data_IF_613247777552
#
_entry.id   IF_613247777552
#
_cell.length_a   1.000
_cell.length_b   1.000
_cell.length_c   1.000
_cell.angle_alpha   90.00
_cell.angle_beta   90.00
_cell.angle_gamma   90.00
#
_symmetry.space_group_name_H-M   'P 1'
#
loop_
_entity.id
_entity.type
_entity.pdbx_description
1 polymer ?
#
# COMPACT_ATOMS: atom_id res chain seq x y z
N UNK A 1 12.80 1.04 17.72
CA UNK A 1 12.91 -0.12 19.15
C UNK A 1 11.86 -0.30 19.71
N UNK A 2 10.99 0.17 18.88
CA UNK A 2 9.24 0.24 19.17
C UNK A 2 8.02 -1.22 18.64
N UNK A 3 9.34 -2.11 17.67
CA UNK A 3 8.47 -2.93 17.14
C UNK A 3 8.01 -4.24 18.25
N UNK A 4 8.56 -4.89 18.46
CA UNK A 4 8.23 -5.62 19.86
C UNK A 4 7.59 -4.84 20.52
N UNK A 5 6.89 -4.07 21.23
CA UNK A 5 6.01 -3.66 21.85
C UNK A 5 4.85 -3.49 20.90
N UNK A 6 5.13 -2.77 19.82
CA UNK A 6 3.79 -2.89 18.66
C UNK A 6 3.35 -4.07 18.50
N UNK A 7 4.23 -4.83 18.08
CA UNK A 7 3.58 -6.43 18.10
C UNK A 7 3.03 -7.23 19.20
N UNK A 8 3.27 -7.08 20.38
CA UNK A 8 2.55 -7.80 21.58
C UNK A 8 1.04 -6.75 21.44
N UNK A 9 0.87 -5.90 21.50
CA UNK A 9 -0.08 -5.16 21.49
C UNK A 9 -1.27 -5.51 20.56
N UNK A 10 -1.06 -5.22 18.74
CA UNK A 10 -1.28 -6.16 17.72
C UNK A 10 -1.54 -7.72 18.28
N UNK A 11 -0.66 -8.52 18.53
CA UNK A 11 -0.81 -10.16 18.90
C UNK A 11 -2.03 -9.73 20.04
N UNK A 12 -2.29 -9.14 20.77
CA UNK A 12 -3.18 -8.73 21.89
C UNK A 12 -4.53 -8.64 21.30
N UNK A 13 -4.39 -7.64 20.47
CA UNK A 13 -5.68 -6.85 19.86
C UNK A 13 -6.42 -7.47 18.28
N UNK A 14 -5.58 -8.54 18.33
CA UNK A 14 -6.15 -9.42 17.10
C UNK A 14 -6.68 -10.82 17.50
N UNK A 15 -6.34 -11.50 18.37
CA UNK A 15 -7.01 -12.05 19.44
C UNK A 15 -8.63 -11.79 20.36
N UNK A 16 -8.58 -10.48 20.34
CA UNK A 16 -9.62 -10.04 21.14
C UNK A 16 -10.68 -9.31 20.17
N UNK A 17 -10.03 -8.44 19.47
CA UNK A 17 -10.89 -7.48 18.42
C UNK A 17 -11.46 -7.81 17.51
N UNK A 18 -12.42 -8.49 17.45
CA UNK A 18 -13.06 -9.15 16.41
C UNK A 18 -13.50 -7.78 15.28
N UNK A 19 -13.67 -7.83 13.84
CA UNK A 19 -14.21 -7.31 12.91
C UNK A 19 -15.22 -5.80 13.14
N UNK A 20 -16.12 -6.46 14.35
CA UNK A 20 -17.37 -6.33 14.62
C UNK A 20 -17.17 -5.57 16.03
N UNK A 21 -16.04 -5.37 16.78
CA UNK A 21 -15.48 -5.61 18.14
C UNK A 21 -15.07 -3.60 17.75
N UNK A 22 -14.15 -3.69 16.69
CA UNK A 22 -13.19 -2.47 16.39
C UNK A 22 -14.34 -1.64 15.79
N UNK A 23 -15.78 -1.89 14.84
CA UNK A 23 -16.86 -1.32 14.03
C UNK A 23 -17.13 -0.69 15.41
N UNK A 24 -17.90 -1.24 16.41
CA UNK A 24 -18.31 -0.69 17.38
C UNK A 24 -17.69 0.54 18.52
N UNK A 25 -16.40 0.41 18.01
CA UNK A 25 -15.75 1.31 18.84
C UNK A 25 -15.57 2.34 17.91
N UNK A 26 -15.53 2.75 16.67
CA UNK A 26 -15.58 3.63 15.57
C UNK A 26 -16.92 4.33 15.62
N UNK A 27 -18.12 3.70 16.26
CA UNK A 27 -19.15 3.82 15.77
C UNK A 27 -19.14 4.70 17.45
N UNK A 28 -18.76 5.04 18.29
CA UNK A 28 -18.55 6.38 19.44
C UNK A 28 -17.78 7.13 18.60
N UNK A 29 -17.10 7.62 17.77
CA UNK A 29 -16.63 8.77 16.88
C UNK A 29 -17.32 9.10 16.67
N UNK A 30 -17.57 10.82 16.22
CA UNK A 30 -18.45 11.92 15.73
C UNK A 30 -18.26 10.91 14.19
N UNK A 31 -19.46 11.51 13.63
CA UNK A 31 -19.44 10.67 12.32
C UNK A 31 -18.08 11.16 11.14
N UNK A 32 -18.41 12.67 11.34
CA UNK A 32 -17.09 13.55 10.35
C UNK A 32 -15.69 12.41 10.65
N UNK A 33 -15.21 11.74 11.86
CA UNK A 33 -14.39 10.96 12.25
C UNK A 33 -14.31 9.86 12.12
N UNK A 34 -15.59 8.85 11.42
CA UNK A 34 -15.68 7.20 11.53
C UNK A 34 -15.30 7.20 10.28
N UNK A 35 -13.95 6.37 10.24
CA UNK A 35 -13.50 5.66 8.60
C UNK A 35 -14.53 4.67 8.75
N UNK A 36 -14.41 4.99 7.67
CA UNK A 36 -15.27 3.57 6.54
C UNK A 36 -14.49 2.23 6.53
N UNK A 37 -15.00 1.27 7.15
CA UNK A 37 -14.32 -0.37 7.37
C UNK A 37 -13.28 -0.26 8.77
N UNK A 38 -13.12 0.38 9.59
CA UNK A 38 -12.96 0.97 10.45
C UNK A 38 -11.98 -0.47 11.26
N UNK A 39 -13.32 -1.35 11.55
CA UNK A 39 -12.81 -2.66 12.33
C UNK A 39 -11.99 -3.61 11.50
N UNK A 40 -12.66 -3.55 10.07
CA UNK A 40 -12.16 -4.79 9.25
C UNK A 40 -9.89 -4.11 8.64
N UNK A 41 -10.01 -3.02 8.47
CA UNK A 41 -8.83 -2.25 8.52
C UNK A 41 -8.05 -2.42 9.24
N UNK A 42 -8.42 -2.55 11.18
CA UNK A 42 -7.29 -2.34 12.22
C UNK A 42 -7.46 -4.12 12.16
N UNK A 43 -8.13 -4.90 12.17
CA UNK A 43 -8.28 -6.29 12.39
C UNK A 43 -7.27 -6.56 11.18
N UNK A 44 -6.94 -6.39 9.82
CA UNK A 44 -6.27 -6.83 9.08
C UNK A 44 -4.87 -6.32 9.52
N UNK A 45 -4.81 -4.98 10.03
CA UNK A 45 -3.26 -4.23 10.03
C UNK A 45 -2.90 -5.30 11.77
N UNK A 46 -4.05 -5.42 11.90
CA UNK A 46 -3.38 -5.79 13.78
C UNK A 46 -2.96 -7.64 12.81
N UNK A 47 -3.45 -8.29 12.04
CA UNK A 47 -3.39 -9.50 11.64
C UNK A 47 -1.68 -9.76 11.23
N UNK A 48 -1.65 -8.39 10.06
CA UNK A 48 -0.34 -8.27 9.76
C UNK A 48 0.63 -8.26 10.59
N UNK A 49 0.26 -7.62 11.07
CA UNK A 49 1.52 -7.22 12.67
C UNK A 49 2.03 -7.79 13.38
N UNK A 50 0.80 -8.90 13.85
CA UNK A 50 1.27 -9.51 15.13
C UNK A 50 2.09 -10.78 14.44
N UNK A 51 2.21 -10.79 13.37
CA UNK A 51 2.54 -12.37 12.29
C UNK A 51 4.11 -12.12 11.98
N UNK A 52 4.29 -10.35 11.64
CA UNK A 52 5.31 -9.83 11.10
C UNK A 52 7.37 -9.83 11.97
N UNK A 53 7.69 -10.86 11.30
CA UNK A 53 9.17 -11.09 11.67
C UNK A 53 9.89 -9.61 10.99
N UNK A 54 9.93 -8.74 11.65
CA UNK A 54 10.33 -7.36 11.10
C UNK A 54 9.86 -6.77 10.05
N UNK A 55 10.19 -5.39 9.42
CA UNK A 55 9.76 -4.83 8.36
C UNK A 55 9.71 -5.39 6.87
N UNK A 56 10.12 -6.30 6.80
CA UNK A 56 10.45 -7.35 5.23
C UNK A 56 9.07 -7.64 5.01
N UNK A 57 8.69 -8.81 6.25
CA UNK A 57 8.00 -9.76 6.13
C UNK A 57 6.39 -8.75 6.75
N UNK A 58 6.45 -7.88 7.18
CA UNK A 58 5.57 -6.92 7.25
C UNK A 58 4.94 -6.58 6.06
N UNK A 59 5.77 -6.01 5.06
CA UNK A 59 5.90 -5.15 3.70
C UNK A 59 4.92 -6.45 2.46
N UNK A 60 5.78 -7.44 2.78
CA UNK A 60 5.46 -8.65 1.99
C UNK A 60 3.79 -9.44 2.55
N UNK A 61 3.55 -9.25 3.48
CA UNK A 61 2.37 -9.48 3.81
C UNK A 61 1.18 -8.58 3.66
N UNK A 62 1.64 -7.31 3.84
CA UNK A 62 0.36 -6.19 3.12
C UNK A 62 0.61 -6.05 1.70
N UNK A 63 1.59 -6.48 0.78
CA UNK A 63 1.61 -6.47 -0.97
C UNK A 63 0.83 -7.96 -0.74
N UNK A 64 0.61 -8.97 -0.09
CA UNK A 64 0.35 -10.39 -0.33
C UNK A 64 -1.25 -10.29 -0.33
N UNK A 65 -1.76 -11.40 -1.96
CA UNK A 65 -3.22 -11.62 -1.71
C UNK A 65 -3.40 -12.68 -0.50
N UNK A 66 -2.31 -13.80 -1.38
CA UNK A 66 -2.29 -15.03 -0.30
C UNK A 66 -1.35 -15.03 0.88
N UNK A 67 -1.16 -15.14 2.25
CA UNK A 67 -0.50 -15.16 3.30
C UNK A 67 0.33 -16.68 3.31
N UNK A 68 -0.25 -18.15 3.17
CA UNK A 68 -0.15 -19.04 2.55
C UNK A 68 -0.27 -19.95 1.49
N UNK A 69 0.89 -19.49 0.06
CA UNK A 69 0.19 -19.74 -1.18
C UNK A 69 0.52 -21.33 -1.04
N UNK A 70 1.15 -21.80 -0.42
CA UNK A 70 1.52 -23.55 0.08
C UNK A 70 -0.36 -24.19 0.33
N UNK A 71 -0.82 -23.44 0.72
CA UNK A 71 -2.27 -23.98 0.88
C UNK A 71 -3.05 -24.58 -0.48
N UNK A 72 -2.78 -22.96 -1.23
CA UNK A 72 -3.03 -23.09 -2.62
C UNK A 72 -2.81 -24.06 -3.76
N UNK A 73 -1.74 -24.43 -3.48
CA UNK A 73 -0.90 -25.57 -4.33
C UNK A 73 -0.21 -26.46 -3.68
N UNK A 74 -0.76 -27.57 -3.37
CA UNK A 74 -0.07 -29.11 -2.59
C UNK A 74 1.09 -29.48 -3.24
N UNK A 75 2.06 -29.41 -2.08
CA UNK A 75 3.22 -29.90 -2.03
C UNK A 75 4.18 -28.43 -3.13
N UNK A 76 3.60 -27.37 -3.39
CA UNK A 76 4.26 -25.94 -3.64
C UNK A 76 5.17 -25.44 -2.41
N UNK A 77 6.06 -24.96 -2.90
CA UNK A 77 6.96 -23.64 -2.28
C UNK A 77 6.82 -22.91 -2.79
N UNK A 78 6.55 -21.78 -2.19
CA UNK A 78 6.93 -20.40 -2.69
C UNK A 78 8.57 -19.86 -3.44
N UNK A 79 8.89 -19.70 -4.37
CA UNK A 79 10.18 -19.31 -4.70
C UNK A 79 10.68 -18.31 -3.84
N UNK A 80 11.86 -18.16 -3.70
CA UNK A 80 12.61 -16.91 -3.16
C UNK A 80 12.77 -16.03 -3.91
N UNK A 81 11.51 -15.26 -4.32
CA UNK A 81 11.53 -13.94 -5.11
C UNK A 81 12.17 -12.69 -4.39
N UNK A 82 11.95 -11.51 -5.20
CA UNK A 82 12.83 -10.39 -4.84
C UNK A 82 12.44 -10.29 -3.73
N UNK A 83 11.16 -10.00 -2.91
CA UNK A 83 10.82 -9.86 -0.84
C UNK A 83 11.53 -10.47 -0.56
N UNK A 84 12.07 -11.79 -0.72
CA UNK A 84 12.82 -12.56 -0.07
C UNK A 84 14.33 -12.23 -0.28
N UNK A 85 14.71 -11.53 -1.06
CA UNK A 85 16.37 -11.13 -1.64
C UNK A 85 16.94 -10.34 0.08
N UNK A 86 17.89 -11.08 0.27
CA UNK A 86 18.69 -10.23 1.93
C UNK A 86 19.41 -8.94 0.84
N UNK A 87 20.50 -9.22 -0.15
CA UNK A 87 20.34 -7.69 -0.54
C UNK A 87 19.72 -6.87 -0.78
N UNK A 88 18.00 -6.57 -0.99
CA UNK A 88 17.37 -5.34 -0.95
C UNK A 88 17.41 -4.97 0.45
N UNK A 89 17.97 -5.52 1.56
CA UNK A 89 18.15 -4.78 3.11
C UNK A 89 19.45 -4.31 2.77
N UNK A 90 20.67 -4.76 2.56
CA UNK A 90 21.58 -4.52 2.73
C UNK A 90 22.22 -3.36 1.87
N UNK A 91 21.47 -3.00 0.72
CA UNK A 91 21.72 -1.93 0.17
C UNK A 91 20.69 -1.10 0.50
N UNK A 92 19.49 -1.28 0.89
CA UNK A 92 18.68 -0.48 1.21
C UNK A 92 17.87 -0.71 3.05
N UNK A 93 18.88 0.34 3.82
CA UNK A 93 18.54 -0.01 5.17
C UNK A 93 17.56 0.33 5.45
N UNK A 94 17.19 1.94 4.91
CA UNK A 94 15.81 2.58 5.51
C UNK A 94 14.25 1.54 4.86
N UNK A 95 13.84 1.39 5.39
CA UNK A 95 12.45 0.31 5.11
C UNK A 95 11.39 1.15 4.41
N UNK A 96 11.36 2.60 4.29
CA UNK A 96 10.42 3.03 3.05
C UNK A 96 11.56 3.18 2.06
N UNK A 97 12.43 3.47 1.72
CA UNK A 97 13.21 3.37 0.50
C UNK A 97 13.37 2.36 -0.21
N UNK A 98 13.33 1.14 0.79
CA UNK A 98 13.35 -0.77 0.62
C UNK A 98 11.79 -0.81 -0.13
N UNK A 99 10.80 -0.35 0.45
CA UNK A 99 9.17 -0.73 0.31
C UNK A 99 9.06 0.54 -1.04
N UNK A 100 9.77 1.36 -1.42
CA UNK A 100 9.49 2.50 -2.75
C UNK A 100 10.73 1.28 -3.86
N UNK A 101 11.56 0.53 -3.70
CA UNK A 101 12.31 0.05 -4.59
C UNK A 101 11.15 -1.12 -4.67
N UNK A 102 10.79 -1.66 -4.12
CA UNK A 102 9.83 -3.21 -4.33
C UNK A 102 8.64 -3.06 -4.83
N UNK A 103 8.12 -1.58 -4.63
CA UNK A 103 7.33 -1.40 -5.38
C UNK A 103 7.21 -0.92 -6.58
N UNK A 104 8.40 -0.34 -6.91
CA UNK A 104 8.92 -0.12 -8.54
C UNK A 104 9.09 -1.46 -9.38
N UNK A 105 9.56 -2.55 -8.52
CA UNK A 105 9.98 -3.66 -9.36
C UNK A 105 9.19 -4.79 -9.29
N UNK A 106 7.72 -4.92 -8.49
CA UNK A 106 7.23 -6.01 -8.56
C UNK A 106 5.34 -4.98 -8.80
N UNK A 107 5.10 -4.47 -7.55
CA UNK A 107 3.70 -3.54 -7.89
C UNK A 107 3.57 -2.92 -8.81
N UNK A 108 4.42 -1.97 -9.52
CA UNK A 108 4.40 -0.68 -10.62
C UNK A 108 3.65 -1.20 -11.73
N UNK A 109 5.03 -2.52 -12.57
CA UNK A 109 4.86 -3.53 -13.25
C UNK A 109 4.21 -4.26 -13.28
N UNK A 110 4.05 -4.81 -12.52
CA UNK A 110 2.65 -6.20 -12.61
C UNK A 110 1.50 -6.13 -12.68
N UNK A 111 1.17 -4.88 -11.73
CA UNK A 111 -0.13 -4.73 -11.33
C UNK A 111 -0.48 -3.15 -11.81
N UNK A 112 -0.52 -2.14 -11.76
CA UNK A 112 -0.79 -0.48 -12.52
C UNK A 112 -0.46 -0.51 -13.29
N UNK A 113 0.70 -0.95 -13.90
CA UNK A 113 1.29 -0.55 -15.41
C UNK A 113 0.37 -1.64 -16.48
N UNK A 114 0.10 -2.89 -15.93
CA UNK A 114 -0.54 -4.10 -16.71
C UNK A 114 -1.63 -3.45 -16.72
N UNK A 115 -2.83 -2.67 -15.68
CA UNK A 115 -3.99 -2.34 -15.81
C UNK A 115 -4.19 -1.29 -16.75
N UNK A 116 -3.27 -0.56 -16.52
CA UNK A 116 -3.33 0.62 -17.72
C UNK A 116 -3.12 0.83 -18.69
N UNK A 117 -2.06 -0.26 -19.19
CA UNK A 117 -1.83 -0.89 -20.49
C UNK A 117 -3.16 -1.26 -21.25
N UNK A 118 -3.42 -2.60 -20.56
CA UNK A 118 -4.61 -3.62 -21.10
C UNK A 118 -5.97 -2.85 -21.07
N UNK A 119 -6.17 -2.14 -20.35
CA UNK A 119 -7.38 -0.85 -20.17
C UNK A 119 -7.78 0.20 -21.60
N UNK A 120 -6.53 0.90 -21.68
CA UNK A 120 -6.08 1.93 -22.74
C UNK A 120 -6.26 0.85 -24.11
N UNK A 121 -5.11 0.18 -24.00
CA UNK A 121 -5.23 -0.88 -25.06
C UNK A 121 -6.08 -1.43 -25.96
N UNK A 122 -7.50 -1.39 -25.30
CA UNK A 122 -8.39 -2.32 -25.84
C UNK A 122 -9.29 -1.12 -26.69
N UNK A 123 -9.21 0.21 -26.22
CA UNK A 123 -9.84 0.61 -27.35
C UNK A 123 -8.60 1.89 -28.02
N UNK A 124 -7.54 1.04 -28.42
CA UNK A 124 -6.40 1.42 -28.91
C UNK A 124 -6.02 2.82 -28.62
N UNK A 125 -5.95 2.75 -27.08
CA UNK A 125 -5.21 4.49 -26.84
C UNK A 125 -3.66 3.88 -26.08
N UNK A 126 -2.58 4.59 -26.74
CA UNK A 126 -1.15 4.03 -26.16
C UNK A 126 -0.93 5.07 -24.80
N UNK A 127 -1.05 4.55 -23.55
CA UNK A 127 -0.78 5.50 -22.35
C UNK A 127 0.63 5.65 -22.13
N UNK A 128 1.44 6.93 -21.83
CA UNK A 128 2.71 7.29 -22.17
C UNK A 128 2.87 8.33 -20.56
N UNK A 129 3.58 7.11 -19.72
CA UNK A 129 3.61 7.98 -18.37
C UNK A 129 4.85 8.79 -18.17
N UNK A 130 4.77 9.81 -18.03
CA UNK A 130 6.51 11.03 -17.86
C UNK A 130 7.10 10.72 -16.91
N UNK A 131 6.56 10.36 -15.73
CA UNK A 131 6.68 9.98 -14.22
C UNK A 131 7.96 8.45 -14.59
N UNK A 132 7.82 7.49 -15.38
CA UNK A 132 8.14 6.66 -15.81
C UNK A 132 9.52 7.09 -16.42
N UNK A 133 10.03 7.92 -16.86
CA UNK A 133 11.22 8.47 -17.46
C UNK A 133 12.50 7.79 -16.40
N UNK A 134 13.44 7.30 -17.10
CA UNK A 134 14.19 6.30 -16.68
C UNK A 134 15.43 8.01 -15.89
N UNK A 135 15.43 8.66 -16.37
CA UNK A 135 16.06 9.91 -15.84
C UNK A 135 15.18 10.82 -14.95
N UNK A 136 13.95 10.72 -14.46
CA UNK A 136 12.80 10.68 -13.48
C UNK A 136 13.05 9.98 -12.32
N UNK A 137 13.00 9.04 -13.03
CA UNK A 137 12.81 8.29 -11.99
C UNK A 137 14.67 8.05 -11.29
N UNK A 138 15.92 8.02 -12.25
CA UNK A 138 17.27 8.42 -11.63
C UNK A 138 17.34 9.41 -10.58
N UNK A 139 16.81 10.25 -11.17
CA UNK A 139 16.70 11.92 -10.13
C UNK A 139 15.84 11.18 -9.44
N UNK A 140 14.73 11.36 -9.16
CA UNK A 140 13.81 10.76 -7.62
C UNK A 140 14.86 10.08 -6.76
N UNK A 141 15.61 9.11 -7.16
CA UNK A 141 16.57 8.20 -6.24
C UNK A 141 17.40 9.20 -5.69
N UNK A 142 17.97 10.00 -6.59
CA UNK A 142 18.80 10.77 -5.06
C UNK A 142 17.99 11.65 -4.88
N UNK A 143 16.89 12.18 -4.37
CA UNK A 143 16.59 13.17 -3.67
C UNK A 143 16.55 12.39 -1.95
N UNK A 144 16.35 13.03 -1.26
CA UNK A 144 16.40 12.11 0.31
C UNK A 144 15.22 12.23 0.93
N UNK A 145 14.89 11.10 1.58
CA UNK A 145 13.52 11.14 1.71
C UNK A 145 12.04 12.26 2.44
N UNK A 146 13.60 12.87 2.68
CA UNK A 146 11.97 14.10 3.33
C UNK A 146 11.84 15.13 2.60
N UNK A 147 12.61 14.75 1.35
CA UNK A 147 11.86 15.52 0.30
C UNK A 147 10.79 14.90 -0.56
N UNK A 148 10.59 13.77 -0.46
CA UNK A 148 9.66 12.50 -1.03
C UNK A 148 8.50 12.64 -0.16
N UNK A 149 8.80 12.49 1.23
CA UNK A 149 7.75 12.80 1.94
C UNK A 149 7.54 12.80 3.70
N UNK A 150 7.56 13.53 4.39
CA UNK A 150 7.88 13.90 5.93
C UNK A 150 6.16 14.99 6.41
N UNK A 151 6.52 14.18 7.72
CA UNK A 151 5.16 14.74 8.17
C UNK A 151 3.59 14.08 8.49
N UNK A 152 3.76 12.32 7.55
CA UNK A 152 2.75 12.11 6.83
C UNK A 152 2.70 12.67 5.20
N UNK A 153 2.88 13.52 5.04
CA UNK A 153 2.99 14.44 3.77
C UNK A 153 3.47 12.94 2.61
N UNK A 154 3.01 12.89 1.37
CA UNK A 154 3.72 12.29 0.44
C UNK A 154 4.22 13.34 -0.59
N UNK A 155 4.55 13.08 -1.75
CA UNK A 155 4.75 13.92 -2.91
C UNK A 155 5.24 15.10 -3.00
N UNK A 156 5.85 15.13 -1.44
CA UNK A 156 6.20 16.74 -1.03
C UNK A 156 7.16 17.52 -2.09
N UNK A 157 7.89 17.24 -2.85
CA UNK A 157 8.74 17.99 -3.94
C UNK A 157 7.50 18.14 -4.90
N UNK A 158 7.21 16.86 -5.99
CA UNK A 158 5.94 17.26 -7.09
C UNK A 158 4.72 18.08 -6.53
N UNK A 159 4.46 17.85 -5.15
CA UNK A 159 3.24 18.91 -4.81
C UNK A 159 3.81 20.55 -4.79
N UNK A 160 4.82 20.86 -4.68
CA UNK A 160 5.41 22.27 -4.44
C UNK A 160 6.21 22.58 -5.92
N UNK A 161 6.04 21.62 -6.91
CA UNK A 161 6.05 22.00 -7.98
C UNK A 161 4.82 22.38 -8.79
N UNK A 162 3.75 21.31 -8.93
CA UNK A 162 2.73 21.65 -9.16
C UNK A 162 2.12 22.86 -8.96
N UNK A 163 1.75 23.19 -7.34
CA UNK A 163 1.47 24.90 -6.67
C UNK A 163 1.69 25.33 -7.40
N UNK A 164 2.82 25.84 -8.16
CA UNK A 164 3.15 26.85 -8.94
C UNK A 164 2.33 27.18 -9.96
N UNK A 165 1.30 26.17 -10.57
CA UNK A 165 0.50 26.27 -11.48
C UNK A 165 -0.94 25.97 -11.26
N UNK A 166 -1.00 25.08 -10.25
CA UNK A 166 -2.37 25.03 -10.05
C UNK A 166 -2.25 25.24 -8.14
N UNK A 167 -3.87 26.22 -8.09
CA UNK A 167 -4.15 26.17 -7.15
C UNK A 167 -4.54 25.19 -5.96
N UNK A 168 -3.39 25.48 -4.81
CA UNK A 168 -3.55 24.18 -3.98
C UNK A 168 -4.93 23.89 -3.19
N UNK A 169 -6.17 24.62 -3.09
CA UNK A 169 -7.34 23.72 -2.96
C UNK A 169 -7.51 23.54 -4.15
N UNK A 170 -7.93 23.33 -5.04
CA UNK A 170 -8.27 22.32 -5.78
C UNK A 170 -7.41 20.86 -6.02
N UNK A 171 -6.03 20.28 -5.21
CA UNK A 171 -4.97 19.20 -5.17
C UNK A 171 -5.29 18.69 -4.09
N UNK A 172 -6.04 19.52 -2.90
CA UNK A 172 -5.38 18.91 -1.54
C UNK A 172 -6.99 19.18 -1.18
N UNK A 173 -7.51 17.86 -1.38
CA UNK A 173 -8.80 17.05 -1.35
C UNK A 173 -8.82 15.60 -0.76
N UNK A 174 -9.88 15.01 0.50
CA UNK A 174 -9.95 13.90 0.66
C UNK A 174 -9.86 12.54 -1.20
N UNK A 175 -8.73 11.96 -0.49
CA UNK A 175 -8.51 11.04 -1.97
C UNK A 175 -9.55 10.17 -1.74
N UNK A 176 -10.44 9.63 -2.69
CA UNK A 176 -11.17 8.90 -2.99
C UNK A 176 -10.85 7.68 -4.24
N UNK A 177 -10.93 6.40 -4.01
CA UNK A 177 -10.31 5.27 -4.43
C UNK A 177 -11.21 4.60 -5.39
N UNK A 178 -10.63 4.81 -6.34
CA UNK A 178 -11.70 4.09 -7.92
C UNK A 178 -12.49 2.61 -6.97
N UNK A 179 -13.69 2.71 -6.84
CA UNK A 179 -14.58 1.90 -6.45
C UNK A 179 -15.10 1.39 -7.11
N UNK A 180 -15.13 -0.04 -7.59
CA UNK A 180 -16.18 -0.29 -8.60
C UNK A 180 -17.48 -0.79 -7.65
N UNK A 181 -18.85 -0.60 -7.86
CA UNK A 181 -19.66 -0.68 -7.09
C UNK A 181 -19.78 -2.53 -7.04
N UNK A 182 -19.05 -3.05 -7.45
CA UNK A 182 -19.03 -4.65 -7.12
C UNK A 182 -20.64 -5.00 -6.51
N UNK A 183 -20.45 -4.96 -5.48
CA UNK A 183 -21.23 -5.16 -4.44
C UNK A 183 -23.16 -4.47 -4.39
N UNK A 184 -23.29 -3.61 -5.34
CA UNK A 184 -24.23 -3.28 -6.09
C UNK A 184 -24.77 -4.27 -6.85
N UNK A 185 -23.69 -4.11 -8.08
CA UNK A 185 -23.82 -5.38 -8.61
C UNK A 185 -24.44 -7.04 -8.39
N UNK A 186 -23.84 -7.41 -7.23
CA UNK A 186 -23.93 -8.78 -7.36
C UNK A 186 -25.24 -9.00 -6.22
N UNK A 187 -26.07 -7.46 -6.08
CA UNK A 187 -27.28 -7.72 -5.45
C UNK A 187 -28.44 -7.50 -5.96
N UNK A 188 -28.26 -6.65 -7.20
CA UNK A 188 -28.86 -6.14 -8.53
C UNK A 188 -28.96 -6.97 -9.85
N UNK A 189 -28.16 -5.96 -10.83
CA UNK A 189 -28.05 -6.40 -12.21
C UNK A 189 -27.73 -8.10 -12.21
N UNK A 190 -25.98 -8.40 -11.65
CA UNK A 190 -25.93 -9.47 -11.61
C UNK A 190 -26.64 -10.41 -10.77
#
# INVERSE_FOLDING_TARGET
SDLPVARGLAAAGSRTLSPATGSRLAAALPERHRPRLFGDKLHKLAGVLADADGAGEFYRRLISLWTEPERVVRGATEPPGLLGDPRSAQLLPDVVERMQYLDTRLYLPDDILTKVDRASMAVSLEARVPFLDHRVVAFAWTLPPAMKAQGGVGKRLLRRVLYRYVPEALVERPKMGFGVPIDAWLRGPL
#
